data_IF_496790580581
#
_entry.id   IF_496790580581
#
_cell.length_a   1.000
_cell.length_b   1.000
_cell.length_c   1.000
_cell.angle_alpha   90.00
_cell.angle_beta   90.00
_cell.angle_gamma   90.00
#
_symmetry.space_group_name_H-M   'P 1'
#
loop_
_entity.id
_entity.type
_entity.pdbx_description
1 polymer ?
#
# COMPACT_ATOMS: atom_id res chain seq x y z
N UNK A 1 -6.13 2.43 -18.83
CA UNK A 1 -6.18 2.00 -17.01
C UNK A 1 -4.87 2.82 -16.59
N UNK A 2 -5.04 3.64 -15.43
CA UNK A 2 -3.74 4.25 -15.43
C UNK A 2 -3.64 3.24 -13.58
N UNK A 3 -2.85 4.17 -13.12
CA UNK A 3 -2.87 3.41 -11.16
C UNK A 3 -3.26 4.53 -10.28
N UNK A 4 -3.53 5.62 -10.99
CA UNK A 4 -4.86 6.20 -9.83
C UNK A 4 -6.23 5.42 -9.91
N UNK A 5 -6.67 4.75 -11.35
CA UNK A 5 -7.94 4.34 -11.46
C UNK A 5 -7.89 2.49 -10.64
N UNK A 6 -6.72 2.04 -10.81
CA UNK A 6 -6.60 0.78 -9.91
C UNK A 6 -6.38 0.80 -9.22
N UNK A 7 -5.99 1.57 -7.83
CA UNK A 7 -5.99 2.09 -6.06
C UNK A 7 -7.94 2.31 -6.55
N UNK A 8 -8.29 3.24 -7.22
CA UNK A 8 -9.76 3.42 -7.15
C UNK A 8 -10.70 2.33 -7.06
N UNK A 9 -10.40 1.27 -7.74
CA UNK A 9 -10.89 0.11 -8.03
C UNK A 9 -10.80 -0.65 -7.10
N UNK A 10 -9.24 -0.98 -6.45
CA UNK A 10 -9.07 -2.01 -5.29
C UNK A 10 -9.85 -1.23 -3.96
N UNK A 11 -10.04 0.08 -3.72
CA UNK A 11 -10.34 0.54 -2.79
C UNK A 11 -12.17 0.23 -2.74
N UNK A 12 -12.95 0.62 -3.68
CA UNK A 12 -14.23 0.02 -4.19
C UNK A 12 -14.20 -1.21 -4.01
N UNK A 13 -13.47 -2.42 -4.41
CA UNK A 13 -13.40 -3.82 -4.33
C UNK A 13 -13.67 -4.09 -2.57
N UNK A 14 -12.58 -3.53 -2.10
CA UNK A 14 -12.63 -3.75 -0.24
C UNK A 14 -13.98 -3.27 0.32
N UNK A 15 -14.58 -2.15 0.33
CA UNK A 15 -15.63 -1.64 0.24
C UNK A 15 -16.95 -2.78 0.12
N UNK A 16 -16.68 -2.92 -1.20
CA UNK A 16 -17.98 -3.61 -1.45
C UNK A 16 -18.11 -5.12 -0.75
N UNK A 17 -16.57 -5.78 -0.59
CA UNK A 17 -16.67 -7.01 0.31
C UNK A 17 -16.88 -6.60 2.02
N UNK A 18 -16.78 -5.67 2.59
CA UNK A 18 -17.08 -4.89 3.90
C UNK A 18 -18.46 -5.36 4.09
N UNK A 19 -19.45 -4.43 2.98
CA UNK A 19 -20.85 -4.39 2.61
C UNK A 19 -21.35 -5.61 2.81
N UNK A 20 -20.75 -6.83 2.17
CA UNK A 20 -21.22 -8.23 2.34
C UNK A 20 -20.79 -9.14 3.61
N UNK A 21 -20.78 -8.41 4.54
CA UNK A 21 -19.95 -8.95 6.01
C UNK A 21 -18.64 -9.48 6.01
N UNK A 22 -17.62 -9.53 5.04
CA UNK A 22 -16.45 -9.39 4.93
C UNK A 22 -16.01 -8.15 5.96
N UNK A 23 -15.78 -8.16 7.60
CA UNK A 23 -14.80 -7.64 8.17
C UNK A 23 -13.47 -7.49 7.96
N UNK A 24 -12.41 -8.80 7.68
CA UNK A 24 -11.66 -8.96 7.79
C UNK A 24 -10.54 -8.42 6.90
N UNK A 25 -10.90 -7.93 5.71
CA UNK A 25 -10.84 -7.66 4.63
C UNK A 25 -10.06 -6.40 4.89
N UNK A 26 -9.04 -5.75 4.14
CA UNK A 26 -8.60 -4.06 4.51
C UNK A 26 -8.03 -3.57 3.17
N UNK A 27 -8.47 -2.55 3.31
CA UNK A 27 -7.80 -1.19 2.49
C UNK A 27 -6.59 -0.85 3.04
N UNK A 28 -5.52 -0.28 2.35
CA UNK A 28 -4.08 -0.06 2.55
C UNK A 28 -3.80 0.69 1.36
N UNK A 29 -3.29 2.18 1.57
CA UNK A 29 -3.46 3.33 0.43
C UNK A 29 -1.84 2.80 0.29
N UNK A 30 -1.18 2.46 -0.70
CA UNK A 30 0.33 2.36 -1.16
C UNK A 30 1.15 3.38 -1.02
N UNK A 31 -0.14 4.51 -1.24
CA UNK A 31 1.00 6.25 -1.12
C UNK A 31 1.21 6.39 0.45
N UNK A 32 0.38 5.55 1.09
CA UNK A 32 1.27 5.86 2.53
C UNK A 32 2.61 5.02 2.98
N UNK A 33 2.47 4.04 1.64
CA UNK A 33 3.86 2.81 2.16
C UNK A 33 4.70 3.49 1.48
N UNK A 34 4.89 3.89 0.24
CA UNK A 34 5.91 4.30 -1.03
C UNK A 34 4.97 5.31 -1.76
N UNK A 35 5.02 6.49 -1.43
CA UNK A 35 4.91 7.50 -1.96
C UNK A 35 5.81 8.96 -2.98
N UNK A 36 5.45 9.70 -3.60
CA UNK A 36 6.04 10.63 -4.61
C UNK A 36 7.31 10.70 -3.64
N UNK A 37 7.72 10.81 -2.34
CA UNK A 37 8.66 11.59 -2.07
C UNK A 37 9.59 10.99 -1.93
N UNK A 38 9.64 9.54 -2.63
CA UNK A 38 10.83 8.37 -2.10
C UNK A 38 10.93 8.46 -3.84
N UNK A 39 10.67 8.76 -5.01
CA UNK A 39 10.45 9.39 -6.53
C UNK A 39 12.32 9.11 -6.89
N UNK A 40 12.40 9.78 -5.94
CA UNK A 40 13.92 9.43 -5.88
C UNK A 40 14.98 8.34 -6.13
N UNK A 41 14.36 7.60 -5.22
CA UNK A 41 14.94 5.91 -4.75
C UNK A 41 14.74 4.90 -5.68
N UNK A 42 13.93 5.68 -6.76
CA UNK A 42 13.59 4.59 -8.22
C UNK A 42 14.84 4.56 -9.65
N UNK A 43 15.61 3.93 -9.20
CA UNK A 43 16.52 4.26 -10.55
C UNK A 43 16.35 3.77 -11.88
N UNK A 44 15.33 3.11 -12.04
CA UNK A 44 14.88 3.17 -13.35
C UNK A 44 12.90 3.29 -13.61
N UNK A 45 13.05 4.04 -12.72
CA UNK A 45 11.77 4.66 -12.81
C UNK A 45 10.48 3.87 -12.16
N UNK A 46 10.89 2.82 -11.52
CA UNK A 46 9.34 1.84 -11.34
C UNK A 46 10.11 0.71 -9.65
N UNK A 47 11.57 0.13 -9.50
CA UNK A 47 11.70 -0.54 -8.73
C UNK A 47 12.78 0.34 -7.46
N UNK A 48 12.32 0.17 -6.46
CA UNK A 48 13.41 1.03 -5.26
C UNK A 48 14.68 0.23 -5.43
N UNK A 49 15.76 1.29 -4.95
CA UNK A 49 17.26 0.93 -4.59
C UNK A 49 16.96 -0.12 -3.72
N UNK A 50 18.18 0.06 -2.74
CA UNK A 50 18.30 -0.37 -1.50
C UNK A 50 17.66 0.12 -0.36
N UNK A 51 17.68 1.44 -0.23
CA UNK A 51 17.45 2.36 0.31
C UNK A 51 16.07 2.60 0.39
N UNK A 52 15.35 2.35 -0.92
CA UNK A 52 13.97 2.40 -0.93
C UNK A 52 13.62 0.89 -0.26
N UNK A 53 13.71 0.13 -0.43
CA UNK A 53 13.37 -0.95 0.11
C UNK A 53 13.39 -0.91 1.78
N UNK A 54 14.64 -0.18 2.66
CA UNK A 54 14.08 -0.19 4.07
C UNK A 54 13.31 0.53 4.21
N UNK A 55 12.99 1.73 3.21
CA UNK A 55 11.79 2.64 3.67
C UNK A 55 10.32 2.38 3.71
N UNK A 56 10.65 1.35 2.38
CA UNK A 56 9.47 0.46 2.00
C UNK A 56 8.70 -0.54 3.60
N UNK A 57 9.95 -1.05 3.49
CA UNK A 57 9.85 -2.13 4.70
C UNK A 57 9.38 -1.63 6.02
N UNK A 58 10.26 -0.74 6.24
CA UNK A 58 9.61 -0.02 7.62
C UNK A 58 8.42 0.77 7.44
N UNK A 59 7.97 1.42 6.68
CA UNK A 59 6.30 1.97 6.40
C UNK A 59 5.52 0.40 6.39
N UNK A 60 5.70 -0.11 6.11
CA UNK A 60 5.21 -1.46 5.45
C UNK A 60 4.85 -1.92 7.14
N UNK A 61 5.37 -2.24 7.84
CA UNK A 61 5.83 -2.90 9.13
C UNK A 61 5.08 -1.99 10.08
N UNK A 62 4.88 -0.68 9.86
CA UNK A 62 3.73 0.33 10.88
C UNK A 62 2.47 0.96 10.01
N UNK A 63 2.36 0.40 8.53
CA UNK A 63 0.45 0.60 8.07
C UNK A 63 0.25 -0.68 8.19
N UNK A 64 0.91 -1.97 8.27
CA UNK A 64 0.26 -2.98 7.44
C UNK A 64 0.16 -4.03 8.59
N UNK A 65 1.20 -4.33 9.46
CA UNK A 65 1.86 -5.76 10.12
C UNK A 65 1.36 -4.95 11.72
N UNK A 66 1.75 -3.92 12.14
CA UNK A 66 1.33 -3.39 13.45
C UNK A 66 -0.20 -3.09 13.73
N UNK A 67 -1.34 -2.45 12.57
CA UNK A 67 -2.52 -2.51 12.57
C UNK A 67 -3.01 -3.75 12.45
N UNK A 68 -2.69 -4.84 11.94
CA UNK A 68 -3.72 -5.99 11.67
C UNK A 68 -2.97 -7.08 11.96
N UNK A 69 -1.85 -7.24 12.45
CA UNK A 69 -1.58 -8.52 12.40
C UNK A 69 -0.90 -8.68 13.90
N UNK A 70 -0.68 -8.02 14.91
CA UNK A 70 -0.71 -8.29 16.28
C UNK A 70 -1.16 -10.39 17.14
N UNK A 71 0.22 -10.30 17.79
CA UNK A 71 0.09 -11.27 18.54
C UNK A 71 -0.73 -11.23 19.84
#
# INVERSE_FOLDING_TARGET
MNLEIMRNEIQSCVKKFKTQGDLNLHYVDGLDIFGPEYAHLLPDDLHPNVEGYNILAHNFLKRVVRPFFKD
#
